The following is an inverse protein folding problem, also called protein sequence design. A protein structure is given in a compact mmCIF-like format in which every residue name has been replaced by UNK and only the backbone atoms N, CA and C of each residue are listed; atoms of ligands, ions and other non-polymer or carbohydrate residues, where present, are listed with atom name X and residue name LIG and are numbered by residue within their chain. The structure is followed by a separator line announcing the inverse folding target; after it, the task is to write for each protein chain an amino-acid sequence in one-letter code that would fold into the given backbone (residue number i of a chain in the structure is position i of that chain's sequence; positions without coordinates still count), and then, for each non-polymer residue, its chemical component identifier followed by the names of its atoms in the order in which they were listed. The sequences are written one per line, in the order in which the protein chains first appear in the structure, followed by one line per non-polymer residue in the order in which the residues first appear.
data_IF_507066623203
#
_entry.id   IF_507066623203
#
_cell.length_a   1.000
_cell.length_b   1.000
_cell.length_c   1.000
_cell.angle_alpha   90.00
_cell.angle_beta   90.00
_cell.angle_gamma   90.00
#
_symmetry.space_group_name_H-M   'P 1'
#
loop_
_entity.id
_entity.type
_entity.pdbx_description
1 polymer ?
#
# COMPACT_ATOMS: atom_id res chain seq x y z
N UNK A 1 -20.17 -18.14 -17.16
CA UNK A 1 -19.37 -17.98 -15.19
C UNK A 1 -18.96 -19.41 -15.01
N UNK A 2 -17.91 -19.41 -15.09
CA UNK A 2 -17.45 -20.39 -14.96
C UNK A 2 -17.28 -20.88 -13.08
N UNK A 3 -17.95 -22.28 -12.39
CA UNK A 3 -18.02 -22.47 -11.04
C UNK A 3 -17.17 -22.58 -10.36
N UNK A 4 -16.84 -21.42 -9.66
CA UNK A 4 -15.57 -21.32 -8.23
C UNK A 4 -16.54 -22.42 -7.51
N UNK A 5 -17.10 -22.97 -7.12
CA UNK A 5 -18.32 -23.84 -6.42
C UNK A 5 -17.04 -25.40 -6.84
N UNK A 6 -16.61 -25.79 -8.30
CA UNK A 6 -16.06 -27.49 -7.42
C UNK A 6 -15.45 -27.92 -6.09
N UNK A 7 -16.21 -28.07 -5.45
CA UNK A 7 -15.53 -29.07 -4.66
C UNK A 7 -15.18 -29.14 -3.80
N UNK A 8 -15.48 -28.44 -2.56
CA UNK A 8 -15.38 -28.53 -0.83
C UNK A 8 -16.75 -28.24 -0.32
N UNK A 9 -16.92 -29.06 0.86
CA UNK A 9 -18.11 -28.98 2.17
C UNK A 9 -18.40 -27.70 2.56
N UNK A 10 -19.14 -26.86 2.26
CA UNK A 10 -19.77 -25.32 2.92
C UNK A 10 -20.09 -25.82 4.15
N UNK A 11 -18.50 -24.96 4.96
CA UNK A 11 -19.22 -24.64 6.48
C UNK A 11 -20.14 -23.48 6.07
N UNK A 12 -20.97 -24.04 6.92
CA UNK A 12 -22.28 -22.72 7.16
C UNK A 12 -22.38 -22.01 8.23
N UNK A 13 -20.92 -21.87 8.13
CA UNK A 13 -20.79 -20.06 8.95
C UNK A 13 -20.29 -18.58 8.17
N UNK A 14 -20.75 -17.76 8.63
CA UNK A 14 -20.10 -16.75 7.60
C UNK A 14 -18.50 -16.35 8.19
N UNK A 15 -17.90 -16.72 6.76
CA UNK A 15 -16.23 -16.48 7.18
C UNK A 15 -15.66 -15.20 7.34
N UNK A 16 -14.50 -14.53 8.40
CA UNK A 16 -14.52 -13.57 8.89
C UNK A 16 -14.02 -12.74 7.58
N UNK A 17 -13.51 -11.20 7.47
CA UNK A 17 -13.00 -10.80 6.50
C UNK A 17 -11.77 -10.94 6.56
N UNK A 18 -11.00 -11.48 7.96
CA UNK A 18 -9.24 -12.00 8.24
C UNK A 18 -8.90 -13.40 7.50
N UNK A 19 -10.15 -14.48 7.73
CA UNK A 19 -9.78 -15.33 7.25
C UNK A 19 -10.36 -15.93 5.64
N UNK A 20 -11.20 -15.20 5.07
CA UNK A 20 -11.24 -14.84 3.41
C UNK A 20 -10.01 -14.47 2.81
N UNK A 21 -9.24 -13.61 3.34
CA UNK A 21 -7.56 -12.58 2.88
C UNK A 21 -7.39 -13.84 3.68
N UNK A 22 -6.97 -14.59 4.33
CA UNK A 22 -6.11 -15.65 4.55
C UNK A 22 -5.90 -16.92 3.56
N UNK A 23 -7.40 -17.07 3.07
CA UNK A 23 -7.78 -18.59 2.02
C UNK A 23 -7.26 -18.02 0.79
N UNK A 24 -7.95 -16.25 0.67
CA UNK A 24 -7.53 -16.14 -1.16
C UNK A 24 -6.15 -16.33 -1.30
N UNK A 25 -5.20 -15.56 -0.40
CA UNK A 25 -3.74 -15.20 -0.56
C UNK A 25 -2.95 -16.82 -0.62
N UNK A 26 -3.90 -17.65 0.28
CA UNK A 26 -3.14 -19.04 0.54
C UNK A 26 -3.78 -20.34 -1.12
N UNK A 27 -4.68 -19.71 -1.87
CA UNK A 27 -5.14 -20.55 -3.11
C UNK A 27 -6.12 -21.70 -2.10
N UNK A 28 -6.96 -21.26 -0.86
CA UNK A 28 -8.04 -22.10 -0.36
C UNK A 28 -9.21 -21.38 -0.92
N UNK A 29 -10.00 -22.78 -0.75
CA UNK A 29 -12.12 -22.38 -0.64
C UNK A 29 -12.39 -21.36 -0.11
N UNK A 30 -13.04 -20.31 -0.51
CA UNK A 30 -13.80 -18.87 -0.03
C UNK A 30 -14.97 -18.85 -0.06
N UNK A 31 -15.43 -18.38 0.55
CA UNK A 31 -17.14 -18.29 0.12
C UNK A 31 -17.20 -17.36 -1.24
N UNK A 32 -16.40 -16.15 -1.04
CA UNK A 32 -16.21 -15.03 -2.09
C UNK A 32 -15.00 -14.46 -1.84
N UNK A 33 -13.90 -13.65 -2.84
CA UNK A 33 -12.65 -12.89 -2.67
C UNK A 33 -13.61 -11.61 -1.71
N UNK A 34 -12.13 -11.56 -0.98
CA UNK A 34 -12.00 -10.30 -0.36
C UNK A 34 -12.22 -8.81 -1.32
N UNK A 35 -13.09 -7.98 -0.78
CA UNK A 35 -13.39 -6.95 -1.51
C UNK A 35 -12.47 -5.80 -1.09
N UNK A 36 -11.48 -5.21 -1.35
CA UNK A 36 -10.34 -4.55 -0.75
C UNK A 36 -10.17 -3.23 -2.08
N UNK A 37 -9.80 -2.31 -1.39
CA UNK A 37 -9.71 -1.02 -2.38
C UNK A 37 -8.44 -0.23 -2.15
N UNK A 38 -7.97 0.65 -2.81
CA UNK A 38 -6.31 1.72 -2.65
C UNK A 38 -6.63 3.00 -1.85
N UNK A 39 -7.86 3.14 -2.18
CA UNK A 39 -8.62 4.79 -1.55
C UNK A 39 -8.97 5.78 -2.38
N UNK A 40 -9.03 6.86 -2.31
CA UNK A 40 -9.70 8.02 -2.92
C UNK A 40 -8.93 9.08 -3.33
N UNK A 41 -8.58 9.75 -3.66
CA UNK A 41 -8.02 11.29 -4.13
C UNK A 41 -9.32 12.03 -3.47
N UNK A 42 -8.51 12.70 -2.50
CA UNK A 42 -9.11 13.72 -2.01
C UNK A 42 -10.66 15.11 -2.43
N UNK A 43 -10.00 15.23 -3.33
CA UNK A 43 -11.01 15.78 -4.54
C UNK A 43 -11.92 15.31 -5.01
N UNK A 44 -12.31 13.93 -4.79
CA UNK A 44 -13.01 12.80 -5.72
C UNK A 44 -13.92 12.78 -4.38
N UNK A 45 -13.68 12.82 -3.27
CA UNK A 45 -14.29 12.42 -2.31
C UNK A 45 -15.57 13.94 -1.89
N UNK A 46 -14.40 14.73 -2.29
CA UNK A 46 -14.85 16.19 -1.76
C UNK A 46 -16.28 16.60 -3.06
N UNK A 47 -15.71 16.27 -4.10
CA UNK A 47 -17.15 16.05 -5.22
C UNK A 47 -18.05 15.08 -4.97
N UNK A 48 -17.91 14.24 -4.39
CA UNK A 48 -19.04 13.13 -4.51
C UNK A 48 -20.11 13.60 -3.34
N UNK A 49 -19.58 14.54 -1.95
CA UNK A 49 -20.21 14.87 -0.71
C UNK A 49 -20.66 16.14 -1.30
N UNK A 50 -20.32 16.90 -2.07
CA UNK A 50 -20.72 18.01 -2.90
C UNK A 50 -21.99 17.36 -3.62
N UNK A 51 -22.39 16.34 -4.60
CA UNK A 51 -23.30 16.16 -5.42
C UNK A 51 -24.22 15.33 -4.24
N UNK A 52 -23.94 15.47 -2.81
CA UNK A 52 -24.85 14.76 -1.82
C UNK A 52 -24.85 13.16 -1.51
N UNK A 53 -23.83 12.50 -2.58
CA UNK A 53 -23.99 11.10 -2.54
C UNK A 53 -22.93 10.71 -0.87
N UNK A 54 -22.43 11.56 -0.58
CA UNK A 54 -21.74 10.84 0.68
C UNK A 54 -22.42 12.03 1.90
N UNK A 55 -22.40 11.67 2.74
CA UNK A 55 -22.87 12.46 4.04
C UNK A 55 -21.78 13.51 4.68
N UNK A 56 -22.33 14.79 5.09
CA UNK A 56 -21.28 15.59 5.71
C UNK A 56 -20.60 14.84 7.36
N UNK A 57 -21.22 13.93 7.30
CA UNK A 57 -20.52 13.46 8.83
C UNK A 57 -19.53 12.68 8.93
N UNK A 58 -18.90 12.28 7.45
CA UNK A 58 -17.74 11.25 7.23
C UNK A 58 -16.51 12.92 7.13
N UNK A 59 -17.28 13.70 7.30
CA UNK A 59 -15.62 14.86 7.62
C UNK A 59 -15.31 14.67 8.92
N UNK A 60 -13.60 14.93 8.88
CA UNK A 60 -13.04 14.49 10.13
C UNK A 60 -12.52 15.84 10.58
N UNK A 61 -12.61 16.03 11.86
CA UNK A 61 -12.23 17.61 12.16
C UNK A 61 -11.14 18.61 11.76
N UNK A 62 -10.06 17.89 11.00
CA UNK A 62 -8.83 18.29 10.53
C UNK A 62 -9.68 19.15 8.71
N UNK A 63 -10.64 18.73 8.31
CA UNK A 63 -11.59 19.01 7.26
C UNK A 63 -11.20 17.85 6.34
N UNK A 64 -10.70 17.04 6.70
CA UNK A 64 -10.50 16.09 5.38
C UNK A 64 -11.23 14.43 5.25
N UNK A 65 -11.82 13.87 4.45
CA UNK A 65 -12.82 12.64 4.20
C UNK A 65 -11.52 11.63 4.31
N UNK A 66 -11.68 10.87 5.53
CA UNK A 66 -11.42 9.90 5.41
C UNK A 66 -11.73 8.52 4.63
N UNK A 67 -10.64 7.80 4.17
CA UNK A 67 -10.81 6.92 2.85
C UNK A 67 -11.72 5.32 3.75
N UNK A 68 -11.64 5.30 4.86
CA UNK A 68 -12.59 4.21 5.35
C UNK A 68 -13.57 4.15 5.71
N UNK A 69 -14.36 5.71 5.63
CA UNK A 69 -15.95 6.00 5.70
C UNK A 69 -16.29 6.00 4.21
N UNK A 70 -15.83 6.00 3.17
CA UNK A 70 -16.10 6.30 1.75
C UNK A 70 -15.78 4.48 1.29
N UNK A 71 -15.10 3.82 1.83
CA UNK A 71 -15.33 2.26 1.75
C UNK A 71 -16.28 1.96 2.14
N UNK A 72 -16.60 1.83 3.55
CA UNK A 72 -17.58 1.41 4.68
C UNK A 72 -18.84 1.25 3.32
N UNK A 73 -19.21 2.44 2.28
CA UNK A 73 -20.39 2.56 1.66
C UNK A 73 -20.45 1.20 0.49
N UNK A 74 -19.17 1.19 0.31
CA UNK A 74 -19.17 0.15 -0.80
C UNK A 74 -18.76 -1.30 -0.21
N UNK A 75 -19.06 -1.43 0.94
CA UNK A 75 -18.48 -2.66 1.80
C UNK A 75 -16.97 -3.33 1.48
N UNK A 76 -16.22 -2.54 1.15
CA UNK A 76 -15.00 -3.04 1.64
C UNK A 76 -14.76 -2.97 2.58
N UNK A 77 -13.95 -4.11 2.75
CA UNK A 77 -13.30 -4.80 3.81
C UNK A 77 -12.01 -4.16 4.32
N UNK A 78 -11.99 -4.39 5.76
CA UNK A 78 -10.62 -3.21 6.37
C UNK A 78 -9.83 -4.25 6.74
N UNK A 79 -8.27 -3.58 6.80
CA UNK A 79 -7.39 -4.24 7.50
C UNK A 79 -6.76 -3.35 8.48
N UNK A 80 -6.79 -3.84 9.78
CA UNK A 80 -6.26 -3.58 10.92
C UNK A 80 -4.52 -3.37 11.06
N UNK A 81 -3.94 -2.36 11.76
CA UNK A 81 -2.56 -2.29 11.38
C UNK A 81 -1.89 -2.17 12.64
N UNK A 82 -0.97 -2.45 13.03
CA UNK A 82 0.52 -1.77 13.87
C UNK A 82 1.40 -2.16 13.66
N UNK A 83 2.64 -1.08 13.81
CA UNK A 83 3.45 -1.04 13.49
C UNK A 83 4.82 -0.52 14.55
N UNK A 84 5.79 -0.96 14.51
CA UNK A 84 6.86 -0.44 15.17
C UNK A 84 7.52 1.03 14.58
N UNK A 85 8.37 1.33 15.12
CA UNK A 85 8.98 3.14 15.26
C UNK A 85 10.05 2.75 14.37
N UNK A 86 9.95 2.30 13.23
CA UNK A 86 10.77 2.13 12.21
C UNK A 86 11.29 3.76 11.51
N UNK A 87 10.61 4.53 11.23
CA UNK A 87 10.76 5.57 10.62
C UNK A 87 11.91 6.66 11.25
N UNK A 88 12.31 7.94 10.61
CA UNK A 88 12.92 9.07 11.14
C UNK A 88 12.50 9.25 12.91
N UNK A 89 13.12 9.53 13.83
CA UNK A 89 12.62 9.96 14.90
C UNK A 89 14.35 10.23 15.79
N UNK A 90 14.03 11.42 16.16
CA UNK A 90 12.95 12.36 16.59
C UNK A 90 12.24 13.22 15.50
N UNK A 91 10.83 13.41 15.40
CA UNK A 91 10.61 14.82 14.42
C UNK A 91 11.27 16.14 15.43
N UNK A 92 11.99 16.91 14.39
CA UNK A 92 11.72 18.00 14.75
C UNK A 92 10.28 18.94 14.59
N UNK A 93 9.82 20.14 15.39
CA UNK A 93 8.92 20.59 14.48
C UNK A 93 9.01 21.43 13.11
N UNK A 94 8.14 21.29 12.20
CA UNK A 94 7.79 22.04 10.80
C UNK A 94 7.92 23.16 11.29
N UNK A 95 9.06 24.06 10.61
CA UNK A 95 9.17 25.27 10.15
C UNK A 95 8.64 25.55 9.10
N UNK A 96 8.06 27.17 8.85
CA UNK A 96 7.06 27.82 8.00
C UNK A 96 8.41 28.84 7.44
N UNK A 97 8.47 28.66 6.15
CA UNK A 97 9.54 29.71 5.72
C UNK A 97 9.18 30.79 5.02
N UNK A 98 8.18 30.36 4.26
CA UNK A 98 6.79 31.43 3.75
C UNK A 98 5.11 31.02 3.37
N UNK A 99 4.52 31.74 3.76
CA UNK A 99 2.84 31.56 3.28
C UNK A 99 2.69 32.47 2.56
N UNK A 100 1.97 32.02 1.59
CA UNK A 100 1.01 32.98 0.66
C UNK A 100 -0.28 32.87 0.91
N UNK A 101 -1.24 33.31 -0.34
CA UNK A 101 -2.76 32.93 -0.01
C UNK A 101 -3.21 31.45 -0.68
N UNK A 102 -2.03 31.11 -1.78
CA UNK A 102 -2.25 30.08 -2.50
C UNK A 102 -1.52 28.81 -1.73
N UNK A 103 -0.25 29.17 -1.54
CA UNK A 103 0.99 28.36 -1.06
C UNK A 103 1.44 27.96 0.39
N UNK A 104 2.22 27.21 0.81
CA UNK A 104 2.82 26.86 2.40
C UNK A 104 4.18 26.96 1.70
N UNK A 105 5.37 27.16 1.84
CA UNK A 105 7.03 26.88 1.75
C UNK A 105 7.26 26.61 3.09
N UNK A 106 7.44 25.29 3.67
CA UNK A 106 8.09 24.90 5.45
C UNK A 106 8.62 23.48 4.94
N UNK A 107 9.93 23.69 6.18
CA UNK A 107 10.79 22.47 5.90
C UNK A 107 10.22 21.69 7.31
N UNK A 108 10.38 20.46 7.02
CA UNK A 108 9.13 18.91 7.58
C UNK A 108 10.39 18.76 8.85
N UNK A 109 9.45 17.66 9.80
CA UNK A 109 10.67 17.08 10.91
C UNK A 109 11.77 16.70 10.39
N UNK A 110 11.75 16.08 9.49
CA UNK A 110 13.34 15.64 8.73
C UNK A 110 13.96 16.39 8.48
N UNK A 111 13.95 17.51 7.69
CA UNK A 111 14.78 18.57 7.31
C UNK A 111 14.46 19.12 5.95
N UNK A 112 13.77 18.26 5.38
CA UNK A 112 13.22 18.18 4.06
C UNK A 112 12.30 19.33 3.42
N UNK A 113 12.50 20.63 2.85
CA UNK A 113 12.16 21.88 2.13
C UNK A 113 11.27 21.44 1.30
N UNK A 114 9.74 21.44 1.41
CA UNK A 114 8.57 21.33 0.98
C UNK A 114 8.05 22.49 0.08
N UNK A 115 6.71 22.99 -0.58
CA UNK A 115 5.99 23.54 -1.41
C UNK A 115 5.43 23.03 -1.70
N UNK A 116 3.62 23.41 -0.56
CA UNK A 116 2.47 22.76 -1.26
C UNK A 116 1.42 23.53 -1.49
N UNK A 117 0.26 23.22 -1.96
CA UNK A 117 -0.45 24.17 -2.33
C UNK A 117 -1.41 24.12 -0.97
N UNK A 118 -1.84 25.65 -0.85
CA UNK A 118 -3.13 25.53 0.41
C UNK A 118 -4.93 25.28 -0.54
N UNK A 119 -4.59 26.13 -1.64
CA UNK A 119 -6.03 26.21 -2.45
C UNK A 119 -6.03 25.47 -3.50
N UNK A 120 -7.21 25.09 -4.13
CA UNK A 120 -7.47 24.03 -5.47
C UNK A 120 -7.19 22.55 -4.91
N UNK A 121 -6.44 22.17 -6.28
CA UNK A 121 -6.73 20.73 -6.26
C UNK A 121 -5.14 20.85 -5.62
N UNK A 122 -5.14 20.04 -3.82
CA UNK A 122 -4.23 19.55 -3.59
C UNK A 122 -3.11 18.68 -4.57
N UNK A 123 -1.81 18.56 -5.39
CA UNK A 123 -1.12 17.90 -5.70
C UNK A 123 -0.47 17.55 -4.98
N UNK A 124 0.76 16.58 -5.03
CA UNK A 124 1.76 16.30 -4.69
C UNK A 124 3.34 16.87 -4.65
N UNK A 125 3.33 17.52 -3.34
CA UNK A 125 3.84 18.68 -2.53
C UNK A 125 5.51 18.51 -3.49
N UNK A 126 5.27 20.13 -4.02
CA UNK A 126 6.98 20.16 -4.78
C UNK A 126 7.96 19.62 -4.08
N UNK A 127 9.15 19.19 -3.61
CA UNK A 127 10.04 18.96 -2.76
C UNK A 127 11.59 20.04 -3.46
N UNK A 128 11.80 21.08 -2.58
CA UNK A 128 12.65 21.79 -3.12
C UNK A 128 14.30 21.89 -2.52
N UNK A 129 14.43 21.10 -1.30
CA UNK A 129 15.45 20.86 -0.72
C UNK A 129 15.83 19.69 -0.02
N UNK A 130 16.67 18.36 0.31
CA UNK A 130 16.55 17.99 0.74
C UNK A 130 18.26 17.65 1.61
N UNK A 131 18.11 16.52 2.77
CA UNK A 131 18.43 17.31 3.92
C UNK A 131 20.28 16.53 3.77
N UNK A 132 20.04 15.19 3.20
CA UNK A 132 21.31 14.63 2.43
C UNK A 132 21.80 14.87 1.01
N UNK A 133 22.66 14.76 0.98
CA UNK A 133 24.13 15.45 -0.27
C UNK A 133 24.97 14.24 -0.74
N UNK A 134 25.25 14.02 0.53
CA UNK A 134 26.84 13.93 0.58
C UNK A 134 27.08 13.06 1.83
N UNK A 135 28.12 12.68 2.32
CA UNK A 135 28.56 11.11 2.96
C UNK A 135 28.44 12.17 4.66
N UNK A 136 29.43 13.33 4.96
CA UNK A 136 28.97 14.10 5.89
C UNK A 136 27.46 14.51 6.64
N UNK A 137 26.85 14.80 5.67
CA UNK A 137 25.19 15.23 5.90
C UNK A 137 24.40 13.96 6.11
N UNK A 138 24.37 12.88 5.48
CA UNK A 138 23.99 11.40 5.83
C UNK A 138 24.27 10.72 7.09
N UNK A 139 25.84 10.79 6.97
CA UNK A 139 26.48 10.93 8.74
C UNK A 139 25.68 11.88 10.23
N UNK A 140 25.30 13.38 9.85
CA UNK A 140 24.59 13.75 11.04
C UNK A 140 23.08 13.00 10.71
N UNK A 141 22.56 12.85 9.60
CA UNK A 141 21.15 12.47 9.51
C UNK A 141 20.94 11.43 10.17
N UNK A 142 21.76 10.46 9.87
CA UNK A 142 21.68 8.74 10.15
C UNK A 142 21.83 9.20 12.22
N UNK A 143 22.86 9.84 12.80
CA UNK A 143 23.41 10.02 14.37
C UNK A 143 22.11 10.64 14.95
N UNK A 144 21.17 11.59 13.96
CA UNK A 144 20.15 12.37 14.74
C UNK A 144 18.37 11.68 14.42
N UNK A 145 18.69 11.01 13.46
CA UNK A 145 17.17 10.95 13.27
C UNK A 145 17.36 9.18 12.79
N UNK A 146 18.03 8.18 12.84
CA UNK A 146 18.21 7.06 12.53
C UNK A 146 18.76 5.90 13.55
N UNK A 147 19.20 7.03 14.96
CA UNK A 147 19.61 5.78 15.94
C UNK A 147 18.02 4.53 16.13
N UNK A 148 18.79 3.40 16.47
CA UNK A 148 18.20 2.00 16.65
C UNK A 148 17.67 2.14 18.18
N UNK A 149 18.61 2.62 18.84
CA UNK A 149 18.19 2.54 20.33
C UNK A 149 17.51 3.99 21.03
N UNK A 150 16.98 4.72 20.12
CA UNK A 150 16.51 5.72 20.33
C UNK A 150 15.10 5.74 21.55
N UNK A 151 15.47 6.04 22.56
CA UNK A 151 14.10 6.09 23.50
C UNK A 151 12.65 6.14 23.21
N UNK A 152 12.22 7.15 22.19
CA UNK A 152 11.44 7.32 21.34
C UNK A 152 10.55 6.04 20.68
N UNK A 153 11.93 5.41 20.36
CA UNK A 153 11.28 3.63 19.45
C UNK A 153 10.72 2.88 20.14
N UNK A 154 10.83 2.80 21.85
CA UNK A 154 10.10 1.73 22.87
C UNK A 154 8.99 1.80 22.62
N UNK A 155 8.13 0.79 22.75
CA UNK A 155 6.96 0.79 23.06
C UNK A 155 6.47 0.45 24.79
N UNK A 156 5.27 1.26 24.72
CA UNK A 156 4.74 0.51 26.34
C UNK A 156 4.22 -0.77 26.36
N UNK A 157 4.52 -1.49 26.88
CA UNK A 157 3.60 -2.65 27.37
C UNK A 157 2.25 -2.68 27.44
N UNK A 158 1.48 -1.49 27.87
CA UNK A 158 0.51 -1.18 27.51
C UNK A 158 -0.07 -1.36 26.01
N UNK A 159 0.93 -0.99 25.03
CA UNK A 159 0.64 -0.83 23.86
C UNK A 159 0.85 -2.31 23.00
N UNK A 160 1.80 -2.91 23.63
CA UNK A 160 2.01 -4.54 23.16
C UNK A 160 0.63 -5.16 23.45
N UNK A 161 0.33 -5.36 24.70
CA UNK A 161 -0.79 -5.62 25.33
C UNK A 161 -2.33 -5.46 24.71
N UNK A 162 -2.27 -4.38 24.14
CA UNK A 162 -3.67 -3.83 22.99
C UNK A 162 -3.20 -4.55 21.91
N UNK A 163 -1.38 -4.84 21.31
CA UNK A 163 -1.62 -5.51 20.51
C UNK A 163 -2.26 -6.42 20.05
N UNK A 164 -1.60 -7.40 21.37
CA UNK A 164 -1.87 -8.87 21.54
C UNK A 164 -3.61 -9.01 21.61
N UNK A 165 -4.23 -8.66 22.07
CA UNK A 165 -5.74 -8.26 21.89
C UNK A 165 -5.89 -8.30 20.81
N UNK A 166 -6.02 -7.18 20.11
CA UNK A 166 -6.75 -6.61 18.83
C UNK A 166 -6.20 -7.60 17.65
N UNK A 167 -4.94 -7.94 17.74
CA UNK A 167 -4.78 -9.33 16.60
C UNK A 167 -4.93 -10.25 16.96
N UNK A 168 -5.56 -11.02 18.19
CA UNK A 168 -6.38 -12.22 18.28
C UNK A 168 -7.77 -11.91 17.98
N UNK A 169 -8.11 -11.11 18.13
CA UNK A 169 -9.85 -10.70 18.04
C UNK A 169 -10.18 -10.04 17.03
N UNK A 170 -9.55 -9.87 16.17
CA UNK A 170 -9.53 -9.17 15.09
C UNK A 170 -10.21 -9.89 14.32
N UNK A 171 -11.60 -9.84 13.26
CA UNK A 171 -12.23 -10.49 12.31
C UNK A 171 -12.29 -9.37 10.79
N UNK A 172 -10.68 -8.50 11.37
CA UNK A 172 -10.30 -7.91 10.28
C UNK A 172 -8.91 -8.15 9.64
N UNK A 173 -8.37 -8.87 8.43
CA UNK A 173 -6.78 -9.09 8.92
C UNK A 173 -5.77 -8.35 9.31
N UNK A 174 -5.00 -8.38 10.01
CA UNK A 174 -4.01 -7.51 10.79
C UNK A 174 -2.36 -7.56 10.11
N UNK A 175 -2.10 -6.39 9.85
CA UNK A 175 -0.63 -6.42 9.16
C UNK A 175 0.10 -5.10 9.88
N UNK A 176 1.38 -5.32 10.00
CA UNK A 176 2.39 -4.60 10.39
C UNK A 176 3.11 -3.94 8.84
N UNK A 177 4.29 -3.00 9.38
CA UNK A 177 4.81 -2.49 8.40
C UNK A 177 6.31 -2.62 8.66
N UNK A 178 7.41 -2.83 7.53
CA UNK A 178 8.12 -3.15 7.95
C UNK A 178 9.46 -2.04 7.05
N UNK A 179 8.67 -1.09 6.97
CA UNK A 179 9.16 0.28 6.30
C UNK A 179 9.55 0.53 4.78
N UNK A 180 11.37 1.09 4.39
CA UNK A 180 11.13 1.11 3.30
C UNK A 180 12.93 1.11 2.96
N UNK A 181 13.26 0.52 2.15
CA UNK A 181 14.96 0.69 2.01
C UNK A 181 15.18 1.38 0.98
N UNK A 182 14.84 1.98 -0.07
CA UNK A 182 15.39 3.15 -0.97
C UNK A 182 14.17 3.91 -1.41
N UNK A 183 12.76 3.86 -0.84
CA UNK A 183 12.10 5.33 -1.47
C UNK A 183 12.27 6.17 -0.05
N UNK A 184 12.34 5.83 1.10
CA UNK A 184 12.45 6.68 2.12
C UNK A 184 14.00 7.94 1.68
N UNK A 185 15.17 6.65 1.62
CA UNK A 185 16.29 7.15 0.76
C UNK A 185 15.84 7.88 0.05
N UNK A 186 15.02 8.37 -0.97
CA UNK A 186 14.84 9.00 -2.25
C UNK A 186 14.30 10.37 -1.37
N UNK A 187 13.23 10.41 -0.55
CA UNK A 187 12.74 10.98 0.15
C UNK A 187 13.68 12.13 0.84
N UNK A 188 14.42 11.66 1.51
CA UNK A 188 15.88 12.49 1.86
C UNK A 188 16.83 12.64 1.45
N UNK A 189 17.03 12.13 -0.03
CA UNK A 189 18.38 12.52 -0.85
C UNK A 189 18.25 13.11 -2.01
N UNK A 190 17.00 12.91 -2.63
CA UNK A 190 16.13 13.51 -3.77
C UNK A 190 16.57 12.29 -5.05
N UNK A 191 15.90 12.57 -5.67
CA UNK A 191 16.04 11.46 -7.16
C UNK A 191 17.12 11.55 -7.67
N UNK A 192 17.80 13.01 -7.93
CA UNK A 192 19.02 13.57 -8.90
C UNK A 192 19.87 12.97 -8.14
N UNK A 193 20.05 13.18 -6.49
CA UNK A 193 21.20 12.70 -5.65
C UNK A 193 21.55 11.71 -5.42
N UNK A 194 20.07 10.78 -5.76
CA UNK A 194 20.36 9.76 -4.93
C UNK A 194 20.90 8.78 -6.72
N UNK A 195 19.98 9.25 -7.64
CA UNK A 195 20.88 8.16 -8.91
C UNK A 195 22.31 8.36 -8.79
N UNK A 196 22.80 10.09 -9.15
CA UNK A 196 24.47 9.97 -9.04
C UNK A 196 24.71 9.10 -7.78
N UNK A 197 24.68 9.43 -6.98
CA UNK A 197 25.17 8.25 -5.47
C UNK A 197 25.29 6.91 -6.11
N UNK A 198 24.28 6.46 -6.75
CA UNK A 198 24.57 5.25 -7.33
C UNK A 198 25.56 4.69 -8.30
N UNK A 199 26.21 5.56 -8.60
CA UNK A 199 27.29 5.27 -9.98
C UNK A 199 28.45 5.83 -8.83
N UNK A 200 28.35 7.04 -8.07
CA UNK A 200 29.90 7.75 -7.85
C UNK A 200 30.31 7.19 -6.35
N UNK A 201 29.14 7.32 -5.58
CA UNK A 201 29.42 6.01 -4.03
C UNK A 201 28.47 4.69 -4.00
N UNK A 202 28.41 3.99 -4.49
CA UNK A 202 27.32 3.32 -4.26
C UNK A 202 27.58 2.68 -2.56
N UNK A 203 28.65 2.74 -2.14
CA UNK A 203 28.56 1.78 -0.88
C UNK A 203 28.20 2.93 0.18
N UNK A 204 27.65 4.41 -0.24
CA UNK A 204 27.21 5.52 0.39
C UNK A 204 26.41 5.32 0.57
N UNK A 205 25.03 4.49 -0.56
CA UNK A 205 23.81 4.01 -0.48
C UNK A 205 23.63 3.14 -0.33
N UNK A 206 24.78 2.03 -0.35
CA UNK A 206 24.23 0.87 0.75
C UNK A 206 24.64 0.64 1.87
N UNK A 207 25.30 1.27 2.55
CA UNK A 207 25.33 1.99 3.91
C UNK A 207 24.01 2.91 4.55
N UNK A 208 23.02 3.58 3.74
CA UNK A 208 21.85 3.69 4.21
C UNK A 208 20.99 3.12 3.94
N UNK A 209 20.70 1.67 2.86
CA UNK A 209 20.24 1.12 2.83
C UNK A 209 19.86 -0.22 4.03
N UNK A 210 21.48 -0.52 4.46
CA UNK A 210 21.89 -1.22 5.53
C UNK A 210 21.28 -0.69 6.95
N UNK A 211 20.89 0.62 7.20
CA UNK A 211 20.72 0.98 8.34
C UNK A 211 18.85 1.50 8.52
N UNK A 212 18.45 1.17 7.57
CA UNK A 212 17.13 1.14 7.31
C UNK A 212 16.90 -0.72 8.05
N UNK A 213 17.44 -1.32 7.17
CA UNK A 213 17.73 -3.01 7.82
C UNK A 213 17.47 -2.90 8.95
N UNK A 214 18.40 -2.00 9.31
CA UNK A 214 19.32 -2.02 11.48
C UNK A 214 17.82 -1.67 11.53
N UNK A 215 17.68 -0.59 11.18
CA UNK A 215 16.03 -0.18 12.10
C UNK A 215 14.46 -1.11 12.29
N UNK A 216 14.52 -2.09 11.31
CA UNK A 216 13.78 -2.76 10.93
C UNK A 216 14.07 -3.93 11.96
N UNK A 217 15.04 -4.35 12.00
CA UNK A 217 15.61 -5.71 12.72
C UNK A 217 15.80 -5.41 14.66
N UNK A 218 15.79 -4.13 14.28
CA UNK A 218 16.02 -3.73 16.14
C UNK A 218 14.51 -3.81 16.92
N UNK A 219 13.90 -3.30 16.14
CA UNK A 219 12.50 -2.47 16.72
C UNK A 219 11.63 -3.20 16.02
N UNK A 220 11.27 -4.09 15.51
CA UNK A 220 10.14 -4.80 15.10
C UNK A 220 9.70 -6.17 16.03
N UNK A 221 11.19 -7.03 16.27
CA UNK A 221 11.14 -7.79 17.28
C UNK A 221 9.92 -7.64 18.58
N UNK A 222 10.06 -6.55 19.33
CA UNK A 222 8.98 -6.68 20.14
C UNK A 222 6.92 -6.72 19.76
N UNK A 223 7.43 -6.47 18.55
CA UNK A 223 5.73 -5.65 17.93
C UNK A 223 5.13 -7.27 17.28
N UNK A 224 6.56 -8.30 17.01
CA UNK A 224 6.03 -9.57 16.16
C UNK A 224 6.27 -10.37 17.14
N UNK A 225 6.93 -10.57 17.85
CA UNK A 225 6.37 -11.54 19.14
C UNK A 225 5.16 -11.33 20.01
N UNK A 226 4.59 -10.00 19.76
CA UNK A 226 3.58 -9.42 20.75
C UNK A 226 2.00 -9.77 20.08
N UNK A 227 1.99 -9.40 18.80
CA UNK A 227 1.09 -9.70 17.99
C UNK A 227 0.61 -11.09 16.94
N UNK A 228 -0.35 -11.24 16.22
CA UNK A 228 -0.56 -11.91 15.42
C UNK A 228 -0.78 -11.41 14.11
N UNK A 229 -0.16 -11.43 12.94
CA UNK A 229 -0.41 -10.65 11.12
C UNK A 229 -0.45 -12.17 10.11
N UNK A 230 -1.67 -11.50 9.86
CA UNK A 230 -1.85 -12.16 8.33
C UNK A 230 -0.65 -11.56 6.92
N UNK A 231 0.06 -10.41 7.71
CA UNK A 231 0.52 -9.71 5.83
C UNK A 231 1.40 -9.00 6.39
N UNK A 232 2.57 -8.46 6.38
CA UNK A 232 3.37 -7.16 5.86
C UNK A 232 3.27 -6.46 4.74
N UNK A 233 3.73 -5.05 5.37
CA UNK A 233 3.17 -4.70 4.08
C UNK A 233 5.44 -3.17 4.20
N UNK A 234 5.55 -3.04 3.22
CA UNK A 234 6.85 -1.95 2.60
C UNK A 234 5.89 -0.52 1.82
N UNK A 235 6.55 0.57 1.69
CA UNK A 235 6.58 1.67 0.80
C UNK A 235 7.88 2.19 -0.16
N UNK A 236 8.32 1.72 -1.34
CA UNK A 236 9.30 2.06 -1.97
C UNK A 236 9.03 3.28 -3.13
N UNK A 237 7.85 2.64 -4.08
CA UNK A 237 7.72 3.85 -4.83
C UNK A 237 9.06 4.27 -6.05
N UNK A 238 9.26 3.41 -6.55
CA UNK A 238 11.09 3.58 -7.08
C UNK A 238 10.85 3.32 -8.35
N UNK A 239 9.73 3.20 -9.16
CA UNK A 239 9.69 3.15 -9.85
C UNK A 239 9.03 4.11 -10.88
N UNK A 240 9.59 4.50 -12.59
CA UNK A 240 9.05 4.79 -13.49
C UNK A 240 8.11 4.40 -14.48
N UNK A 241 7.46 4.46 -15.48
CA UNK A 241 6.93 4.09 -16.22
C UNK A 241 7.37 3.17 -16.91
N UNK A 242 8.73 3.84 -16.94
CA UNK A 242 9.75 2.94 -17.93
C UNK A 242 10.88 1.84 -17.10
N UNK A 243 10.72 1.98 -15.44
CA UNK A 243 10.81 1.09 -14.82
C UNK A 243 11.61 1.03 -13.63
N UNK A 244 12.83 0.86 -12.78
CA UNK A 244 13.44 0.95 -11.94
C UNK A 244 14.28 2.26 -12.28
N UNK A 245 14.23 2.97 -11.21
CA UNK A 245 14.94 4.81 -10.60
C UNK A 245 16.41 4.34 -10.78
N UNK A 246 16.58 3.01 -10.31
CA UNK A 246 18.36 2.36 -10.20
C UNK A 246 18.35 1.11 -10.98
N UNK A 247 20.06 1.21 -11.21
CA UNK A 247 20.00 0.08 -11.88
C UNK A 247 19.54 -1.41 -11.60
N UNK A 248 19.14 -2.01 -11.98
CA UNK A 248 17.93 -3.30 -11.53
C UNK A 248 19.52 -4.45 -11.11
N UNK A 249 20.69 -4.57 -11.51
CA UNK A 249 21.99 -5.32 -10.51
C UNK A 249 22.00 -4.79 -9.58
N UNK A 250 22.25 -3.12 -9.55
CA UNK A 250 22.04 -2.42 -8.18
C UNK A 250 21.46 -2.94 -7.06
N UNK A 251 19.74 -2.85 -7.74
CA UNK A 251 19.26 -3.57 -5.85
C UNK A 251 19.78 -5.07 -5.86
N UNK A 252 19.75 -5.95 -6.94
CA UNK A 252 20.39 -7.21 -6.65
C UNK A 252 21.65 -7.63 -5.59
N UNK A 253 22.86 -6.61 -6.03
CA UNK A 253 23.71 -6.83 -5.25
C UNK A 253 24.00 -6.03 -4.21
N UNK A 254 23.27 -4.64 -4.47
CA UNK A 254 23.62 -3.60 -3.06
C UNK A 254 22.05 -3.22 -1.76
N UNK A 255 21.18 -4.29 -2.31
CA UNK A 255 19.46 -3.78 -1.89
C UNK A 255 18.94 -5.08 -1.32
N UNK A 256 19.24 -6.06 -1.91
CA UNK A 256 18.63 -7.26 -1.77
C UNK A 256 19.45 -8.00 -0.90
N UNK A 257 20.38 -8.15 -0.43
CA UNK A 257 21.41 -8.53 0.79
C UNK A 257 20.56 -8.01 2.03
N UNK A 258 20.10 -6.63 2.29
CA UNK A 258 19.72 -6.23 2.78
C UNK A 258 18.16 -5.91 3.07
N UNK A 259 17.35 -6.26 2.88
CA UNK A 259 16.31 -7.08 2.30
C UNK A 259 15.72 -8.09 2.97
N UNK A 260 16.56 -9.30 2.53
CA UNK A 260 16.61 -10.63 2.42
C UNK A 260 16.58 -10.55 4.48
N UNK A 261 17.32 -10.02 5.20
CA UNK A 261 17.36 -11.22 6.50
C UNK A 261 15.85 -10.26 7.14
N UNK A 262 15.20 -8.93 6.98
CA UNK A 262 13.76 -8.36 7.17
C UNK A 262 13.00 -9.38 6.93
N UNK A 263 12.53 -9.90 5.64
CA UNK A 263 11.86 -10.95 4.91
C UNK A 263 12.02 -12.15 5.90
N UNK A 264 13.14 -12.35 6.12
CA UNK A 264 13.30 -13.88 7.02
C UNK A 264 12.83 -13.88 8.03
N UNK A 265 13.30 -12.77 8.65
CA UNK A 265 12.51 -11.90 9.72
C UNK A 265 10.87 -12.21 10.69
N UNK A 266 10.26 -11.94 9.36
CA UNK A 266 8.59 -11.73 9.24
C UNK A 266 8.07 -13.17 8.61
N UNK A 267 8.75 -13.93 7.81
CA UNK A 267 8.52 -15.36 7.89
C UNK A 267 8.44 -16.09 9.26
N UNK A 268 9.83 -15.97 10.13
CA UNK A 268 9.95 -16.82 11.23
C UNK A 268 8.94 -16.42 12.06
N UNK A 269 8.21 -15.53 11.91
CA UNK A 269 7.13 -14.99 13.07
C UNK A 269 5.96 -15.38 12.18
N UNK A 270 5.85 -16.16 11.16
CA UNK A 270 4.72 -16.84 10.75
C UNK A 270 3.89 -15.56 9.22
N UNK A 271 4.49 -14.87 8.94
CA UNK A 271 3.97 -13.76 7.87
C UNK A 271 4.44 -14.29 6.69
N UNK A 272 3.30 -14.93 5.63
CA UNK A 272 3.99 -14.82 4.73
C UNK A 272 3.41 -14.09 3.11
N UNK A 273 2.90 -13.84 3.82
CA UNK A 273 1.96 -12.39 2.65
C UNK A 273 2.58 -10.82 2.70
N UNK A 274 3.67 -10.85 2.03
CA UNK A 274 4.64 -9.49 2.09
C UNK A 274 4.41 -8.78 0.46
N UNK A 275 4.29 -7.32 1.42
CA UNK A 275 4.30 -6.73 -0.20
C UNK A 275 4.80 -5.27 0.14
N UNK A 276 5.12 -4.76 -0.94
CA UNK A 276 5.87 -3.10 -0.76
C UNK A 276 4.96 -2.41 -2.26
N UNK A 277 4.21 -1.19 -1.17
CA UNK A 277 3.79 -0.29 -2.29
C UNK A 277 4.50 0.59 -3.30
N UNK A 278 4.78 0.37 -4.48
CA UNK A 278 5.56 0.68 -5.55
C UNK A 278 4.61 0.75 -7.07
N UNK A 279 4.42 2.13 -7.18
CA UNK A 279 4.13 2.46 -8.81
C UNK A 279 4.93 1.98 -9.49
N UNK A 280 4.29 2.25 -10.84
CA UNK A 280 5.19 2.45 -12.22
C UNK A 280 5.37 1.40 -12.53
N UNK A 281 6.95 0.81 -13.37
CA UNK A 281 6.77 -0.46 -13.99
C UNK A 281 7.69 -1.51 -13.10
N UNK A 282 7.37 -2.09 -12.13
CA UNK A 282 7.67 -3.10 -11.56
C UNK A 282 8.20 -4.44 -11.71
N UNK A 283 7.94 -4.68 -13.28
CA UNK A 283 8.73 -5.79 -13.64
C UNK A 283 10.13 -6.44 -13.53
N UNK A 284 11.21 -5.67 -14.10
CA UNK A 284 12.70 -6.27 -13.03
C UNK A 284 12.69 -6.08 -12.18
N UNK A 285 12.09 -6.13 -10.95
CA UNK A 285 12.14 -5.62 -9.78
C UNK A 285 11.32 -7.29 -9.06
N UNK A 286 10.11 -7.31 -9.97
CA UNK A 286 9.55 -8.67 -9.58
C UNK A 286 10.26 -9.92 -9.04
N UNK A 287 11.14 -10.44 -9.99
CA UNK A 287 12.04 -11.71 -9.59
C UNK A 287 13.24 -11.68 -8.73
N UNK A 288 13.76 -9.74 -8.28
CA UNK A 288 14.78 -9.92 -7.44
C UNK A 288 14.14 -10.02 -6.05
N UNK A 289 12.32 -8.95 -6.00
CA UNK A 289 11.77 -9.36 -4.62
C UNK A 289 10.86 -10.81 -4.19
N UNK A 290 11.19 -11.59 -5.05
CA UNK A 290 10.52 -12.76 -5.00
C UNK A 290 11.54 -13.38 -4.56
N UNK A 291 12.95 -13.33 -5.11
CA UNK A 291 14.39 -14.07 -4.43
C UNK A 291 14.51 -13.91 -2.98
N UNK A 292 13.91 -12.52 -2.59
CA UNK A 292 14.24 -12.13 -1.21
C UNK A 292 12.84 -12.66 0.23
N UNK A 293 11.73 -13.10 -1.18
CA UNK A 293 10.37 -13.36 -0.14
C UNK A 293 9.74 -12.63 0.20
N UNK A 294 9.46 -11.52 -0.44
CA UNK A 294 8.93 -10.33 -0.92
C UNK A 294 8.02 -10.81 -2.32
N UNK A 295 6.55 -11.05 -1.76
CA UNK A 295 6.17 -12.44 -2.83
C UNK A 295 4.33 -11.41 -3.36
N UNK A 296 4.18 -10.26 -2.71
CA UNK A 296 3.23 -9.78 -3.36
C UNK A 296 3.24 -8.78 -4.02
N UNK A 297 2.35 -8.10 -4.65
CA UNK A 297 2.77 -7.09 -6.07
C UNK A 297 1.78 -6.02 -5.19
N UNK A 298 1.54 -4.83 -5.46
CA UNK A 298 1.06 -3.60 -4.73
C UNK A 298 1.52 -2.40 -5.57
N UNK A 299 0.59 -1.86 -6.02
CA UNK A 299 -0.57 -1.49 -6.40
C UNK A 299 -1.02 -2.34 -8.03
N UNK A 300 0.23 -2.82 -8.25
CA UNK A 300 0.22 -3.37 -9.70
C UNK A 300 0.20 -2.42 -10.75
N UNK A 301 0.18 -1.16 -11.15
CA UNK A 301 -0.18 -0.17 -12.06
C UNK A 301 0.29 -0.72 -13.10
N UNK A 302 -1.11 -0.91 -14.16
CA UNK A 302 -1.46 -1.76 -15.72
C UNK A 302 -0.73 -0.74 -16.60
N UNK A 303 -1.23 0.49 -16.97
CA UNK A 303 -0.28 1.64 -17.67
C UNK A 303 1.14 1.41 -17.70
N UNK A 304 1.62 1.18 -16.88
CA UNK A 304 2.90 1.01 -17.29
C UNK A 304 3.82 -0.25 -17.77
N UNK A 305 2.81 -1.21 -17.46
CA UNK A 305 2.88 -2.58 -18.01
C UNK A 305 2.74 -3.33 -17.51
N UNK A 306 2.25 -3.59 -16.29
CA UNK A 306 2.07 -4.47 -15.30
C UNK A 306 0.95 -5.09 -15.52
N UNK A 307 0.83 -6.30 -16.15
CA UNK A 307 -0.54 -7.35 -16.57
C UNK A 307 -0.41 -8.18 -15.95
N UNK A 308 -1.48 -8.43 -14.65
CA UNK A 308 -1.53 -9.25 -13.83
C UNK A 308 -1.55 -10.53 -14.03
N UNK A 309 -2.44 -10.73 -15.25
CA UNK A 309 -2.60 -12.21 -16.47
C UNK A 309 -1.36 -12.19 -16.60
N UNK A 310 -0.60 -12.05 -16.96
CA UNK A 310 1.09 -12.30 -17.65
C UNK A 310 1.37 -12.64 -16.66
N UNK A 311 1.97 -12.12 -15.48
CA UNK A 311 2.53 -11.83 -14.22
C UNK A 311 1.95 -13.51 -13.20
N UNK A 312 0.86 -13.69 -13.69
CA UNK A 312 0.14 -15.10 -12.55
C UNK A 312 0.43 -16.27 -13.65
N UNK A 313 0.59 -16.13 -14.91
CA UNK A 313 0.84 -16.86 -15.90
C UNK A 313 2.84 -17.44 -15.91
N UNK A 314 3.66 -16.48 -15.53
CA UNK A 314 4.84 -16.36 -15.90
C UNK A 314 5.49 -17.09 -14.01
N UNK A 315 4.34 -16.85 -13.09
CA UNK A 315 5.50 -16.92 -11.58
C UNK A 315 4.10 -17.82 -10.87
N UNK A 316 3.52 -18.19 -11.48
CA UNK A 316 2.08 -18.73 -10.57
C UNK A 316 1.71 -18.27 -9.51
N UNK A 317 1.59 -19.68 -8.47
CA UNK A 317 1.49 -19.56 -7.26
C UNK A 317 2.83 -18.76 -6.03
N UNK A 318 3.68 -18.72 -6.93
CA UNK A 318 4.95 -17.99 -6.26
C UNK A 318 4.68 -16.16 -6.28
N UNK A 319 3.87 -15.75 -6.88
CA UNK A 319 3.33 -14.43 -7.38
C UNK A 319 1.75 -14.03 -6.54
N UNK A 320 1.91 -13.41 -5.76
CA UNK A 320 0.88 -12.77 -4.92
C UNK A 320 0.62 -11.39 -5.65
N UNK A 321 -1.43 -11.36 -6.03
CA UNK A 321 -1.27 -9.69 -6.54
C UNK A 321 -2.66 -9.16 -5.47
N UNK A 322 -2.02 -7.86 -5.55
CA UNK A 322 -3.15 -6.64 -4.74
C UNK A 322 -3.25 -5.70 -5.87
N UNK A 323 -4.40 -5.43 -6.33
CA UNK A 323 -4.79 -4.08 -7.24
C UNK A 323 -4.84 -4.66 -8.62
N UNK A 324 -4.17 -4.30 -9.29
CA UNK A 324 -4.06 -4.25 -10.38
C UNK A 324 -5.30 -4.57 -11.63
N UNK A 325 -6.65 -3.77 -11.50
CA UNK A 325 -7.33 -3.17 -11.94
C UNK A 325 -7.36 -1.71 -12.55
N UNK A 326 -7.21 -1.64 -13.97
CA UNK A 326 -6.90 -0.50 -14.82
C UNK A 326 -7.73 0.49 -14.35
N UNK A 327 -7.20 1.77 -13.31
CA UNK A 327 -7.89 3.08 -13.14
C UNK A 327 -8.66 3.64 -14.33
N UNK A 328 -8.07 3.62 -15.77
CA UNK A 328 -8.59 4.63 -16.88
C UNK A 328 -9.98 3.89 -17.36
N UNK A 329 -9.75 2.59 -16.98
CA UNK A 329 -11.28 1.66 -17.30
C UNK A 329 -12.36 2.67 -17.16
N UNK A 330 -11.85 3.44 -15.69
CA UNK A 330 -13.39 4.21 -15.09
C UNK A 330 -13.81 5.44 -15.73
N UNK A 331 -12.73 6.06 -16.75
CA UNK A 331 -13.08 7.22 -17.29
C UNK A 331 -13.76 6.58 -18.93
N UNK A 332 -13.34 5.73 -18.95
CA UNK A 332 -14.21 5.22 -20.43
C UNK A 332 -15.51 4.69 -20.59
N UNK A 333 -15.60 4.25 -19.06
CA UNK A 333 -17.11 4.24 -18.53
C UNK A 333 -17.49 2.57 -18.79
N UNK A 334 -18.75 2.26 -18.71
CA UNK A 334 -19.51 0.91 -18.14
C UNK A 334 -18.95 -0.11 -19.10
N UNK A 335 -18.87 -0.40 -20.30
CA UNK A 335 -18.49 -1.12 -21.09
C UNK A 335 -16.78 -1.34 -20.84
N UNK A 336 -15.99 -0.50 -20.84
CA UNK A 336 -14.94 -0.66 -20.43
C UNK A 336 -14.42 -1.32 -19.00
N UNK A 337 -15.27 -0.75 -18.06
CA UNK A 337 -15.14 -1.31 -16.99
C UNK A 337 -15.13 -2.86 -17.07
N UNK A 338 -16.21 -3.10 -17.16
CA UNK A 338 -16.66 -4.43 -17.78
C UNK A 338 -15.75 -5.67 -18.54
N UNK A 339 -15.42 -5.20 -19.59
CA UNK A 339 -14.15 -5.71 -20.41
C UNK A 339 -13.37 -5.95 -19.67
N UNK A 340 -12.67 -4.80 -18.86
CA UNK A 340 -11.44 -5.09 -17.90
C UNK A 340 -11.91 -5.77 -16.66
N UNK A 341 -13.06 -6.06 -15.87
CA UNK A 341 -13.24 -7.43 -14.97
C UNK A 341 -13.18 -8.89 -15.62
N UNK A 342 -13.79 -8.27 -16.74
CA UNK A 342 -13.79 -9.83 -17.06
C UNK A 342 -12.71 -10.84 -17.79
N UNK A 343 -11.55 -9.40 -17.93
CA UNK A 343 -10.33 -10.12 -18.38
C UNK A 343 -9.75 -10.44 -17.18
N UNK A 344 -9.72 -9.82 -15.91
CA UNK A 344 -9.26 -10.52 -14.45
C UNK A 344 -9.91 -11.81 -14.33
N UNK A 345 -11.21 -11.59 -14.34
CA UNK A 345 -12.05 -12.86 -13.57
C UNK A 345 -11.32 -14.52 -13.43
N UNK A 346 -10.58 -14.75 -14.62
CA UNK A 346 -10.35 -16.33 -15.01
C UNK A 346 -8.67 -16.38 -13.59
N UNK A 347 -7.83 -15.25 -13.72
CA UNK A 347 -6.71 -14.75 -12.50
C UNK A 347 -6.98 -15.19 -11.17
N UNK A 348 -8.12 -14.02 -10.75
CA UNK A 348 -9.51 -14.14 -9.31
C UNK A 348 -9.62 -15.40 -9.07
N UNK A 349 -10.47 -15.72 -9.97
CA UNK A 349 -10.90 -17.48 -9.94
C UNK A 349 -9.63 -18.45 -9.31
N UNK A 350 -8.00 -18.37 -9.86
CA UNK A 350 -7.20 -19.04 -9.48
C UNK A 350 -7.14 -18.76 -8.08
N UNK A 351 -6.94 -17.65 -7.33
CA UNK A 351 -6.78 -17.72 -6.27
C UNK A 351 -5.35 -17.14 -6.10
N UNK A 352 -4.45 -16.11 -4.83
CA UNK A 352 -3.81 -15.32 -4.96
C UNK A 352 -3.60 -14.12 -5.31
N UNK A 353 -5.09 -13.75 -5.77
CA UNK A 353 -5.03 -12.57 -6.26
C UNK A 353 -6.00 -11.89 -5.81
N UNK A 354 -6.39 -10.45 -5.30
CA UNK A 354 -7.43 -9.75 -4.80
C UNK A 354 -7.38 -8.46 -5.98
N UNK A 355 -8.45 -8.23 -6.92
CA UNK A 355 -8.10 -6.85 -7.68
C UNK A 355 -8.51 -5.98 -6.91
N UNK A 356 -8.28 -4.94 -7.37
CA UNK A 356 -9.09 -3.14 -6.62
C UNK A 356 -8.01 -2.34 -7.55
N UNK A 357 -8.63 -1.17 -8.03
CA UNK A 357 -7.66 -0.20 -8.39
C UNK A 357 -6.88 -0.24 -8.84
N UNK A 358 -6.10 0.14 -9.46
CA UNK A 358 -4.57 -0.08 -9.64
C UNK A 358 -3.71 1.35 -9.34
N UNK A 359 -4.31 2.19 -8.59
CA UNK A 359 -3.96 2.99 -7.78
C UNK A 359 -5.25 3.54 -7.17
N UNK A 360 -5.04 4.82 -6.44
CA UNK A 360 -6.04 5.73 -5.68
C UNK A 360 -7.08 6.28 -6.69
N UNK A 361 -8.34 6.18 -6.19
CA UNK A 361 -9.04 6.05 -7.14
C UNK A 361 -9.26 7.52 -7.92
N UNK A 362 -9.02 8.27 -9.21
CA UNK A 362 -9.43 9.11 -10.11
C UNK A 362 -10.29 10.27 -9.49
N UNK A 363 -9.60 11.73 -9.57
CA UNK A 363 -11.05 12.55 -9.36
C UNK A 363 -11.90 12.64 -9.95
N UNK A 364 -11.70 12.11 -11.27
CA UNK A 364 -12.68 12.59 -12.38
C UNK A 364 -13.89 11.28 -12.66
N UNK A 365 -13.61 10.46 -11.76
CA UNK A 365 -14.72 8.98 -11.61
C UNK A 365 -15.77 9.63 -11.08
N UNK A 366 -17.11 9.34 -12.12
CA UNK A 366 -18.30 9.71 -11.68
C UNK A 366 -19.02 8.53 -10.64
N UNK A 367 -19.87 9.28 -9.76
CA UNK A 367 -20.24 8.29 -8.86
C UNK A 367 -21.31 6.85 -9.41
N UNK A 368 -21.87 7.49 -10.44
CA UNK A 368 -22.48 6.09 -11.45
C UNK A 368 -21.20 5.22 -11.72
N UNK A 369 -20.19 5.63 -12.59
CA UNK A 369 -19.95 4.61 -12.72
C UNK A 369 -18.74 4.25 -11.73
N UNK A 370 -18.30 4.49 -10.95
CA UNK A 370 -18.21 3.83 -9.54
C UNK A 370 -18.90 2.81 -8.86
N UNK A 371 -20.18 3.04 -8.59
CA UNK A 371 -21.29 2.58 -8.60
C UNK A 371 -21.21 1.41 -9.33
N UNK A 372 -21.59 1.14 -10.50
CA UNK A 372 -20.65 0.19 -11.70
C UNK A 372 -20.02 -0.09 -11.14
N UNK A 373 -18.94 -0.38 -11.46
CA UNK A 373 -17.98 -0.39 -10.57
C UNK A 373 -17.79 -1.68 -9.76
N UNK A 374 -17.90 -0.91 -8.41
CA UNK A 374 -17.79 -1.36 -7.44
C UNK A 374 -18.94 -2.71 -7.47
N UNK A 375 -20.10 -2.57 -8.18
CA UNK A 375 -21.01 -3.41 -8.58
C UNK A 375 -20.88 -4.66 -9.13
N UNK A 376 -20.62 -4.37 -10.19
CA UNK A 376 -19.64 -5.49 -11.06
C UNK A 376 -18.45 -6.55 -10.56
N UNK A 377 -17.70 -5.57 -9.59
CA UNK A 377 -16.51 -6.50 -9.42
C UNK A 377 -16.90 -7.06 -7.90
N UNK A 378 -17.92 -6.92 -7.15
CA UNK A 378 -18.26 -7.82 -6.26
C UNK A 378 -19.05 -9.01 -6.80
N UNK A 379 -20.26 -8.71 -7.67
CA UNK A 379 -20.97 -9.94 -8.61
C UNK A 379 -19.32 -10.88 -8.99
N UNK A 380 -18.04 -10.16 -9.85
CA UNK A 380 -17.04 -11.13 -10.30
C UNK A 380 -16.38 -11.53 -8.96
N UNK A 381 -16.18 -11.30 -7.52
CA UNK A 381 -15.68 -11.82 -6.44
C UNK A 381 -16.53 -12.82 -6.00
N UNK A 382 -17.72 -13.12 -6.59
CA UNK A 382 -18.42 -14.29 -6.14
C UNK A 382 -19.72 -13.67 -4.66
N UNK A 383 -19.88 -12.55 -4.74
CA UNK A 383 -20.12 -11.65 -3.13
C UNK A 383 -21.91 -12.30 -3.85
N UNK A 384 -22.97 -12.29 -2.85
CA UNK A 384 -24.22 -12.97 -2.93
C UNK A 384 -24.96 -11.26 -3.36
N UNK A 385 -25.75 -11.11 -4.49
CA UNK A 385 -26.71 -9.86 -4.56
C UNK A 385 -27.20 -9.32 -3.63
N UNK A 386 -27.83 -9.86 -2.43
CA UNK A 386 -28.71 -9.39 -1.43
C UNK A 386 -27.85 -9.18 -0.22
N UNK A 387 -26.41 -9.27 -0.61
CA UNK A 387 -25.59 -8.66 -0.03
C UNK A 387 -25.17 -7.44 -0.05
N UNK A 388 -24.59 -7.40 -1.49
CA UNK A 388 -24.35 -6.11 -2.33
C UNK A 388 -25.30 -5.07 -1.70
N UNK A 389 -26.50 -5.47 -1.81
CA UNK A 389 -28.24 -4.39 -2.09
C UNK A 389 -27.66 -3.73 -0.47
N UNK A 390 -27.15 -4.46 0.65
CA UNK A 390 -26.46 -3.85 1.63
C UNK A 390 -25.87 -3.00 2.04
N UNK A 391 -24.98 -2.55 1.14
CA UNK A 391 -24.36 -1.85 1.09
C UNK A 391 -24.83 -0.18 1.11
N UNK A 392 -24.61 0.79 1.58
CA UNK A 392 -25.21 1.80 1.79
C UNK A 392 -25.39 2.96 0.21
N UNK A 393 -24.14 2.79 -0.40
CA UNK A 393 -24.02 2.97 -1.93
C UNK A 393 -25.07 2.28 -2.84
N UNK A 394 -25.64 1.28 -2.27
CA UNK A 394 -26.51 0.52 -2.99
C UNK A 394 -27.87 0.40 -2.32
N UNK A 395 -28.39 1.38 -1.42
CA UNK A 395 -29.55 1.80 -1.08
C UNK A 395 -30.52 2.28 -2.46
N UNK A 396 -30.14 3.57 -2.60
CA UNK A 396 -30.81 3.77 -3.95
C UNK A 396 -30.38 3.34 -5.50
N UNK A 397 -29.10 3.53 -5.45
CA UNK A 397 -28.20 3.83 -6.99
C UNK A 397 -29.02 1.56 -7.00
N UNK A 398 -28.96 1.81 -8.69
CA UNK A 398 -29.32 0.44 -9.79
C UNK A 398 -28.26 0.86 -11.00
N UNK A 399 -27.67 -0.76 -11.28
CA UNK A 399 -27.24 -1.05 -12.69
C UNK A 399 -27.82 -0.63 -14.05
#
# INVERSE_FOLDING_TARGET
MADIRQGGDYLGGSVTARERFRRVMHYQNVDYVSNLEFGYWQELKEDWMAQGHLPESLRAPDGTIPDRGVEEFFGVEQFESFNARIGGLPLREQQVIEETDDRITFRDGLGVLVQQQTKGTRTIPHFLEFPIKDRPTWEAFRDEFLDPNHPDRALAQEDLRVLAEMSRDSSNPVSTHFGSFIGRIRDWVGFETLAYLSVDDPDLVEEMVAQMAILALTNMPPVLESGQFDAASGWEDICFNSGPILNPRFFEERIMPHMKPVMTMLRQHGIDVIWTDCDGNILKLVPLWLSVGLNCMFPLEVNPGNDPVALKKEYGRELLIRGGFNKFALHEGRAAILAELKRLEPVVAEGGFIPHIDHRCPAQVTWDDYCYYMWEKCHMLGWPTDVIQTFPAFESWRP
#
